data_IF_476709813756
#
_entry.id   IF_476709813756
#
_cell.length_a   1.000
_cell.length_b   1.000
_cell.length_c   1.000
_cell.angle_alpha   90.00
_cell.angle_beta   90.00
_cell.angle_gamma   90.00
#
_symmetry.space_group_name_H-M   'P 1'
#
loop_
_entity.id
_entity.type
_entity.pdbx_description
1 polymer ?
#
# COMPACT_ATOMS: atom_id res chain seq x y z
N UNK A 1 -49.54 -31.26 56.21
CA UNK A 1 -50.96 -31.65 54.65
C UNK A 1 -50.82 -30.19 53.63
N UNK A 2 -50.68 -30.76 51.96
CA UNK A 2 -51.07 -29.92 50.76
C UNK A 2 -50.99 -28.70 50.59
N UNK A 3 -49.53 -27.99 50.07
CA UNK A 3 -49.27 -27.94 48.19
C UNK A 3 -50.50 -27.08 47.80
N UNK A 4 -49.70 -26.24 47.09
CA UNK A 4 -50.09 -25.58 45.88
C UNK A 4 -48.69 -24.63 45.48
N UNK A 5 -48.47 -25.26 44.31
CA UNK A 5 -46.87 -24.73 43.61
C UNK A 5 -47.88 -23.41 42.86
N UNK A 6 -47.87 -22.27 41.98
CA UNK A 6 -47.60 -21.58 40.85
C UNK A 6 -46.69 -20.35 40.67
N UNK A 7 -45.85 -20.74 40.60
CA UNK A 7 -45.42 -20.23 39.09
C UNK A 7 -45.56 -19.05 38.48
N UNK A 8 -44.55 -18.27 38.53
CA UNK A 8 -44.78 -16.96 37.79
C UNK A 8 -43.24 -16.91 37.79
N UNK A 9 -42.65 -17.28 36.34
CA UNK A 9 -41.49 -17.87 35.84
C UNK A 9 -41.35 -16.39 35.05
N UNK A 10 -40.26 -15.10 36.45
CA UNK A 10 -40.12 -14.07 35.24
C UNK A 10 -38.77 -13.86 35.19
N UNK A 11 -38.02 -14.78 34.13
CA UNK A 11 -36.74 -14.99 33.71
C UNK A 11 -36.42 -13.17 33.45
N UNK A 12 -35.66 -12.81 33.93
CA UNK A 12 -34.86 -11.62 33.81
C UNK A 12 -34.15 -12.16 32.99
N UNK A 13 -34.64 -12.10 31.55
CA UNK A 13 -33.67 -12.29 30.63
C UNK A 13 -32.32 -11.21 30.42
N UNK A 14 -31.66 -11.12 31.23
CA UNK A 14 -30.18 -10.15 31.05
C UNK A 14 -30.15 -10.64 29.56
N UNK A 15 -30.32 -10.11 28.38
CA UNK A 15 -29.91 -9.51 27.31
C UNK A 15 -28.60 -8.94 27.27
N UNK A 16 -27.35 -9.70 27.08
CA UNK A 16 -25.93 -9.46 27.13
C UNK A 16 -26.70 -9.63 25.61
N UNK A 17 -26.39 -8.20 25.00
CA UNK A 17 -26.27 -8.25 23.01
C UNK A 17 -24.45 -7.82 23.35
N UNK A 18 -24.10 -8.58 23.50
CA UNK A 18 -22.85 -8.83 23.00
C UNK A 18 -22.76 -8.42 21.84
N UNK A 19 -22.26 -6.91 21.67
CA UNK A 19 -22.11 -5.98 20.66
C UNK A 19 -20.79 -6.27 20.07
N UNK A 20 -20.50 -7.54 19.44
CA UNK A 20 -19.20 -7.75 18.77
C UNK A 20 -19.07 -6.67 18.31
N UNK A 21 -18.22 -5.98 18.36
CA UNK A 21 -17.39 -4.64 17.73
C UNK A 21 -16.61 -5.59 16.61
N UNK A 22 -17.28 -4.68 15.43
CA UNK A 22 -16.91 -4.98 14.31
C UNK A 22 -15.16 -4.27 14.46
N UNK A 23 -14.28 -5.17 14.79
CA UNK A 23 -13.13 -4.83 15.08
C UNK A 23 -12.52 -5.15 13.71
N UNK A 24 -12.42 -3.56 12.95
CA UNK A 24 -12.47 -3.04 11.20
C UNK A 24 -10.70 -3.54 11.89
N UNK A 25 -10.20 -4.66 11.67
CA UNK A 25 -8.87 -5.15 11.36
C UNK A 25 -8.67 -4.31 10.11
N UNK A 26 -7.39 -3.54 9.88
CA UNK A 26 -6.73 -3.04 9.08
C UNK A 26 -6.51 -4.21 7.93
N UNK A 27 -5.85 -3.64 7.18
CA UNK A 27 -5.36 -4.67 5.75
C UNK A 27 -3.90 -6.03 6.83
N UNK A 28 -4.42 -6.98 6.67
CA UNK A 28 -3.55 -7.95 7.33
C UNK A 28 -2.34 -8.08 6.77
N UNK A 29 -1.41 -6.75 7.27
CA UNK A 29 -0.07 -5.84 6.66
C UNK A 29 0.71 -5.99 7.93
N UNK A 30 1.95 -6.39 7.51
CA UNK A 30 3.11 -5.94 8.20
C UNK A 30 3.87 -4.89 8.19
N UNK A 31 4.29 -3.77 9.05
CA UNK A 31 4.78 -2.55 8.59
C UNK A 31 6.35 -3.53 8.66
N UNK A 32 7.57 -2.76 7.44
CA UNK A 32 8.54 -3.41 7.26
C UNK A 32 9.15 -3.25 5.80
N UNK A 33 10.16 -3.48 5.60
CA UNK A 33 11.10 -3.99 4.61
C UNK A 33 10.14 -4.35 3.44
N UNK A 34 9.91 -4.34 2.56
CA UNK A 34 8.98 -5.62 1.17
C UNK A 34 10.02 -5.28 0.32
N UNK A 35 10.31 -6.85 -0.21
CA UNK A 35 10.66 -7.13 -1.88
C UNK A 35 9.29 -6.72 -2.62
N UNK A 36 9.15 -5.79 -3.81
CA UNK A 36 7.99 -6.21 -4.75
C UNK A 36 8.31 -6.41 -5.87
N UNK A 37 7.88 -7.45 -6.71
CA UNK A 37 8.09 -7.84 -8.30
C UNK A 37 6.88 -6.99 -8.85
N UNK A 38 6.96 -5.95 -9.50
CA UNK A 38 6.35 -5.29 -10.55
C UNK A 38 6.61 -5.84 -11.74
N UNK A 39 5.41 -6.57 -12.78
CA UNK A 39 5.30 -7.39 -14.09
C UNK A 39 4.29 -6.34 -14.86
N UNK A 40 4.75 -5.61 -16.02
CA UNK A 40 4.07 -4.48 -16.69
C UNK A 40 3.87 -5.04 -17.89
N UNK A 41 2.45 -5.02 -18.66
CA UNK A 41 2.42 -5.35 -19.84
C UNK A 41 2.51 -4.39 -20.64
N UNK A 42 3.07 -3.85 -21.68
CA UNK A 42 3.03 -2.60 -22.78
C UNK A 42 2.66 -3.09 -23.66
N UNK A 43 1.25 -2.53 -24.00
CA UNK A 43 0.60 -2.85 -25.74
C UNK A 43 2.47 -2.91 -26.64
N UNK A 44 2.82 -3.89 -27.21
CA UNK A 44 3.84 -4.06 -28.45
C UNK A 44 4.96 -4.11 -28.03
N UNK A 45 5.25 -4.13 -26.92
CA UNK A 45 6.52 -4.62 -26.15
C UNK A 45 7.18 -5.48 -25.57
N UNK A 46 5.73 -6.30 -25.23
CA UNK A 46 5.84 -7.54 -24.05
C UNK A 46 5.63 -7.53 -22.65
N UNK A 47 5.79 -8.70 -21.57
CA UNK A 47 5.83 -8.39 -20.20
C UNK A 47 7.41 -7.43 -20.01
N UNK A 48 7.40 -6.55 -19.02
CA UNK A 48 8.76 -6.16 -18.41
C UNK A 48 8.49 -6.27 -17.08
N UNK A 49 9.56 -6.98 -16.21
CA UNK A 49 9.43 -7.41 -14.79
C UNK A 49 10.56 -6.90 -13.93
N UNK A 50 10.47 -5.64 -13.19
CA UNK A 50 11.12 -5.27 -12.23
C UNK A 50 10.88 -5.61 -10.74
N UNK A 51 11.78 -5.28 -9.77
CA UNK A 51 12.13 -6.13 -8.57
C UNK A 51 12.37 -4.85 -7.97
N UNK A 52 11.79 -4.09 -6.86
CA UNK A 52 12.67 -3.39 -5.81
C UNK A 52 12.37 -3.77 -4.24
N UNK A 53 13.25 -3.16 -3.53
CA UNK A 53 12.68 -3.30 -1.99
C UNK A 53 12.61 -1.68 -1.46
N UNK A 54 11.43 -1.72 -0.82
CA UNK A 54 11.13 -0.36 -0.54
C UNK A 54 10.40 -0.46 1.33
N UNK A 55 10.29 0.42 2.00
CA UNK A 55 9.69 0.45 3.25
C UNK A 55 8.04 0.57 2.67
N UNK A 56 7.64 -0.45 3.39
CA UNK A 56 6.39 0.05 3.85
C UNK A 56 5.55 -0.04 5.29
N UNK A 57 4.68 1.26 5.45
CA UNK A 57 4.05 1.38 7.02
C UNK A 57 2.83 1.00 6.68
N UNK A 58 1.63 1.69 7.99
CA UNK A 58 0.14 1.05 7.61
C UNK A 58 -0.45 2.40 7.34
N UNK A 59 0.60 3.68 7.72
CA UNK A 59 -0.19 5.01 7.00
C UNK A 59 0.38 4.98 5.88
N UNK A 60 1.15 4.43 4.89
CA UNK A 60 1.27 4.16 3.87
C UNK A 60 1.52 2.82 3.01
N UNK A 61 0.41 2.58 2.96
CA UNK A 61 -0.26 0.82 2.54
C UNK A 61 -0.24 0.61 0.86
N UNK A 62 0.44 2.04 0.02
CA UNK A 62 0.12 1.78 -1.33
C UNK A 62 1.90 2.05 -1.59
N UNK A 63 2.59 1.13 -2.25
CA UNK A 63 3.73 1.24 -2.60
C UNK A 63 3.87 2.03 -3.69
N UNK A 64 4.44 3.82 -3.49
CA UNK A 64 4.64 3.92 -4.50
C UNK A 64 5.97 4.69 -4.09
N UNK A 65 7.26 4.41 -5.70
CA UNK A 65 8.29 5.34 -5.55
C UNK A 65 8.13 6.51 -4.93
N UNK A 66 8.98 6.93 -4.39
CA UNK A 66 9.39 8.73 -3.91
C UNK A 66 9.26 9.27 -4.69
N UNK A 67 9.92 8.91 -5.81
CA UNK A 67 10.11 9.78 -7.50
C UNK A 67 8.47 10.16 -7.53
N UNK A 68 7.88 9.13 -8.36
CA UNK A 68 6.45 8.88 -8.67
C UNK A 68 5.57 10.06 -7.63
N UNK A 69 5.84 10.13 -6.06
CA UNK A 69 4.67 10.72 -5.28
C UNK A 69 4.70 12.21 -5.60
N UNK A 70 5.99 12.88 -5.79
CA UNK A 70 5.73 13.98 -6.30
C UNK A 70 5.09 14.96 -7.38
N UNK A 71 4.75 14.11 -8.09
CA UNK A 71 3.61 14.66 -9.22
C UNK A 71 2.23 13.70 -9.20
N UNK A 72 2.13 13.20 -8.19
CA UNK A 72 1.40 12.17 -8.21
C UNK A 72 0.02 12.47 -7.08
N UNK A 73 -0.96 12.08 -7.15
CA UNK A 73 -2.06 12.65 -6.24
C UNK A 73 -2.83 11.02 -6.27
N UNK A 74 -2.87 10.45 -4.92
CA UNK A 74 -3.59 9.50 -4.58
C UNK A 74 -5.08 10.01 -3.87
N UNK A 75 -5.87 9.57 -4.69
CA UNK A 75 -7.73 9.75 -4.80
C UNK A 75 -7.80 8.59 -4.50
N UNK A 76 -9.71 8.57 -3.77
CA UNK A 76 -10.43 7.40 -3.64
C UNK A 76 -10.04 6.31 -3.02
N UNK A 77 -8.71 6.23 -1.54
CA UNK A 77 -8.64 5.23 -1.12
C UNK A 77 -9.68 4.63 -0.68
N UNK A 78 -9.62 3.20 -0.44
CA UNK A 78 -10.49 2.47 0.59
C UNK A 78 -9.79 0.69 0.61
N UNK A 79 -9.81 0.75 2.19
CA UNK A 79 -9.51 -0.45 2.73
C UNK A 79 -10.74 -1.37 2.78
N UNK A 80 -10.43 -2.10 2.55
CA UNK A 80 -11.89 -3.53 2.72
C UNK A 80 -11.19 -5.00 3.18
N UNK A 81 -11.23 -5.15 4.13
CA UNK A 81 -10.93 -6.24 5.09
C UNK A 81 -8.98 -6.53 4.75
N UNK A 82 -8.83 -7.10 4.21
CA UNK A 82 -6.89 -7.01 3.53
C UNK A 82 -7.04 -6.91 2.56
N UNK A 83 -8.13 -5.87 1.64
CA UNK A 83 -7.42 -5.63 0.52
C UNK A 83 -7.39 -3.56 0.62
N UNK A 84 -6.73 -3.37 0.12
CA UNK A 84 -6.44 -1.43 -0.20
C UNK A 84 -6.42 -1.51 -1.67
N UNK A 85 -7.46 -0.58 -2.10
CA UNK A 85 -7.72 -0.24 -3.40
C UNK A 85 -7.85 1.60 -3.42
N UNK A 86 -7.03 2.03 -4.94
CA UNK A 86 -7.03 3.58 -4.93
C UNK A 86 -6.96 3.95 -6.35
N UNK A 87 -7.13 5.18 -6.74
CA UNK A 87 -7.46 5.63 -7.48
C UNK A 87 -5.84 6.95 -7.72
N UNK A 88 -5.29 6.96 -9.02
CA UNK A 88 -3.93 7.78 -8.56
C UNK A 88 -4.11 8.73 -10.13
N UNK A 89 -3.92 10.06 -9.79
CA UNK A 89 -3.41 10.82 -11.13
C UNK A 89 -2.38 11.41 -10.72
N UNK A 90 -1.36 11.24 -11.85
CA UNK A 90 -0.08 11.75 -12.16
C UNK A 90 0.22 13.18 -12.95
N UNK A 91 0.40 13.93 -12.76
CA UNK A 91 0.78 15.35 -13.76
C UNK A 91 2.51 15.37 -13.58
N UNK A 92 2.86 15.19 -14.96
CA UNK A 92 4.34 15.73 -15.17
C UNK A 92 4.15 16.79 -16.84
N UNK A 93 5.61 16.79 -17.18
CA UNK A 93 5.62 17.19 -18.17
C UNK A 93 5.28 16.61 -19.50
N UNK A 94 5.31 15.37 -19.42
CA UNK A 94 4.80 14.31 -20.36
C UNK A 94 3.13 14.27 -20.49
N UNK A 95 2.26 15.10 -20.00
CA UNK A 95 1.00 15.26 -19.84
C UNK A 95 0.77 14.43 -18.47
N UNK A 96 -0.46 14.28 -18.18
CA UNK A 96 -1.43 13.63 -17.23
C UNK A 96 -1.71 12.18 -17.22
N UNK A 97 -1.43 11.32 -16.64
CA UNK A 97 -2.03 10.00 -16.35
C UNK A 97 -2.46 9.67 -15.09
N UNK A 98 -3.53 8.51 -15.28
CA UNK A 98 -4.45 7.96 -14.55
C UNK A 98 -4.07 6.78 -14.03
N UNK A 99 -4.68 6.40 -12.81
CA UNK A 99 -3.52 4.69 -12.51
C UNK A 99 -4.92 4.51 -11.37
N UNK A 100 -5.27 3.20 -11.68
CA UNK A 100 -6.81 2.25 -10.42
C UNK A 100 -5.50 1.34 -10.05
N UNK A 101 -5.87 1.03 -8.67
CA UNK A 101 -4.94 -0.12 -8.42
C UNK A 101 -5.52 -0.99 -6.77
N UNK A 102 -4.80 -2.25 -7.32
CA UNK A 102 -5.74 -2.47 -5.46
C UNK A 102 -4.35 -3.74 -5.34
N UNK A 103 -4.23 -4.02 -3.97
CA UNK A 103 -3.24 -4.84 -3.14
C UNK A 103 -3.86 -5.44 -2.25
N UNK A 104 -3.97 -6.60 -2.41
CA UNK A 104 -4.56 -7.80 -1.32
C UNK A 104 -3.26 -8.12 0.18
N UNK A 105 -2.94 -7.71 1.12
CA UNK A 105 -2.42 -7.93 2.01
C UNK A 105 -2.58 -9.62 2.70
N UNK A 106 -1.37 -10.62 2.63
CA UNK A 106 -1.82 -11.71 3.59
C UNK A 106 -0.42 -11.94 4.23
N UNK A 107 -0.15 -11.34 5.43
CA UNK A 107 0.59 -11.23 6.47
C UNK A 107 2.10 -10.36 6.04
N UNK A 108 2.86 -11.82 5.66
CA UNK A 108 4.41 -11.47 5.05
C UNK A 108 4.05 -11.54 3.58
N UNK A 109 2.89 -11.61 2.84
CA UNK A 109 3.07 -11.62 1.42
C UNK A 109 1.78 -10.86 0.82
N UNK A 110 2.09 -9.86 -0.10
CA UNK A 110 1.21 -9.07 -1.27
C UNK A 110 0.67 -9.14 -2.32
N UNK A 111 -0.07 -9.35 -3.19
CA UNK A 111 -0.42 -9.65 -4.56
C UNK A 111 -1.51 -8.18 -4.70
N UNK A 112 -0.91 -7.69 -6.00
CA UNK A 112 -1.85 -6.11 -6.23
C UNK A 112 -1.82 -6.21 -8.31
N UNK A 113 -2.70 -5.48 -8.61
CA UNK A 113 -3.17 -5.33 -10.14
C UNK A 113 -3.03 -3.79 -10.13
N UNK A 114 -2.52 -3.25 -10.79
CA UNK A 114 -2.82 -1.69 -11.10
C UNK A 114 -2.90 -1.54 -12.79
N UNK A 115 -4.14 -0.48 -13.33
CA UNK A 115 -4.55 -0.68 -14.68
C UNK A 115 -3.88 1.16 -14.96
N UNK A 116 -3.01 1.05 -15.36
CA UNK A 116 -2.40 3.36 -15.92
C UNK A 116 -3.35 3.59 -17.34
N UNK A 117 -4.06 4.33 -17.30
CA UNK A 117 -4.37 4.87 -18.28
C UNK A 117 -3.35 6.38 -18.96
N UNK A 118 -2.94 6.57 -19.77
CA UNK A 118 -2.27 7.53 -20.78
C UNK A 118 -2.88 8.08 -21.56
N UNK A 119 -4.06 9.04 -21.39
CA UNK A 119 -4.79 9.87 -22.64
C UNK A 119 -4.35 9.82 -23.13
N UNK A 120 -3.06 11.07 -23.75
CA UNK A 120 -1.89 11.53 -24.50
C UNK A 120 -2.68 10.23 -25.63
N UNK A 121 -1.86 8.92 -25.51
CA UNK A 121 -2.34 7.98 -26.58
C UNK A 121 -2.78 7.32 -26.85
N UNK A 122 -3.72 7.64 -25.62
CA UNK A 122 -4.89 6.62 -25.23
C UNK A 122 -4.53 5.11 -25.17
N UNK A 123 -3.50 4.99 -24.06
CA UNK A 123 -2.88 3.70 -23.96
C UNK A 123 -2.95 3.14 -22.59
N UNK A 124 -3.67 2.10 -22.74
CA UNK A 124 -3.61 1.47 -21.33
C UNK A 124 -2.68 -0.02 -20.71
N UNK A 125 -2.00 0.55 -19.33
CA UNK A 125 -1.07 -0.42 -19.48
C UNK A 125 -1.39 -1.01 -18.28
N UNK A 126 -1.07 -2.38 -18.05
CA UNK A 126 -1.52 -3.51 -17.04
C UNK A 126 -0.57 -3.59 -16.21
N UNK A 127 -0.59 -3.60 -14.64
CA UNK A 127 0.81 -4.26 -14.19
C UNK A 127 0.06 -4.74 -12.93
N UNK A 128 0.61 -5.85 -12.45
CA UNK A 128 0.73 -7.24 -11.69
C UNK A 128 1.75 -6.80 -10.71
N UNK A 129 1.44 -6.97 -9.39
CA UNK A 129 2.14 -6.65 -8.20
C UNK A 129 2.68 -8.01 -7.07
N UNK A 130 4.10 -8.43 -7.12
CA UNK A 130 3.66 -9.49 -6.12
C UNK A 130 4.89 -9.03 -5.16
N UNK A 131 4.64 -8.83 -3.80
CA UNK A 131 5.47 -8.83 -2.57
C UNK A 131 5.65 -9.47 -1.95
N UNK A 132 7.07 -9.45 -0.82
CA UNK A 132 7.44 -10.54 -0.04
C UNK A 132 7.89 -9.44 1.01
N UNK A 133 7.78 -9.72 2.87
CA UNK A 133 8.22 -8.95 3.94
C UNK A 133 9.94 -9.02 4.31
N UNK A 134 10.48 -8.81 3.80
CA UNK A 134 11.88 -8.76 4.67
C UNK A 134 12.24 -8.81 5.73
N UNK A 135 11.34 -7.81 6.68
CA UNK A 135 11.93 -7.50 7.71
C UNK A 135 11.55 -6.46 8.16
N UNK A 136 11.93 -5.59 9.08
CA UNK A 136 11.89 -4.11 9.92
C UNK A 136 12.46 -3.65 8.53
N UNK A 137 11.78 -1.97 8.54
CA UNK A 137 13.03 -1.03 7.56
C UNK A 137 14.20 -0.55 8.63
N UNK A 138 15.37 -1.26 8.05
CA UNK A 138 16.77 -0.95 8.93
C UNK A 138 16.90 0.91 8.33
N UNK A 139 16.93 1.80 9.17
CA UNK A 139 16.79 3.40 8.86
C UNK A 139 17.67 4.05 7.59
N UNK A 140 18.36 2.99 7.00
CA UNK A 140 18.63 3.26 5.35
C UNK A 140 18.02 3.16 4.64
N UNK A 141 16.73 3.89 4.53
CA UNK A 141 16.07 3.52 3.12
C UNK A 141 16.91 3.56 1.50
N UNK A 142 16.27 2.86 0.83
CA UNK A 142 16.67 3.23 -0.72
C UNK A 142 18.10 2.36 -1.29
N UNK A 143 17.81 1.23 -1.49
CA UNK A 143 18.82 0.29 -2.88
C UNK A 143 18.30 0.21 -3.57
N UNK A 144 18.70 1.34 -4.68
CA UNK A 144 17.73 1.12 -6.33
C UNK A 144 18.01 -0.12 -6.53
N UNK A 145 17.53 -0.10 -7.77
CA UNK A 145 16.99 -1.24 -8.74
C UNK A 145 18.38 -1.83 -8.89
N UNK A 146 18.09 -3.57 -8.51
CA UNK A 146 19.19 -4.40 -8.92
C UNK A 146 19.36 -4.76 -10.05
N UNK A 147 19.17 -4.33 -11.21
CA UNK A 147 19.46 -4.69 -12.65
C UNK A 147 20.66 -5.46 -12.36
N UNK A 148 19.83 -7.13 -13.06
CA UNK A 148 20.91 -8.14 -12.91
C UNK A 148 21.44 -7.68 -14.30
N UNK A 149 23.13 -7.62 -13.78
CA UNK A 149 23.89 -7.53 -14.89
C UNK A 149 25.03 -8.93 -14.27
N UNK A 150 24.77 -9.43 -15.52
CA UNK A 150 26.10 -10.36 -15.76
C UNK A 150 27.29 -9.59 -16.58
N UNK A 151 28.11 -9.78 -15.84
CA UNK A 151 29.28 -9.18 -17.01
C UNK A 151 30.04 -7.83 -16.56
N UNK A 152 31.49 -7.84 -16.05
CA UNK A 152 32.27 -6.77 -15.50
C UNK A 152 32.27 -5.22 -16.02
N UNK A 153 33.00 -4.91 -15.19
CA UNK A 153 33.72 -3.49 -15.41
C UNK A 153 33.84 -2.32 -14.95
N UNK A 154 34.82 -2.17 -13.64
CA UNK A 154 35.46 -1.04 -13.59
C UNK A 154 34.27 -0.01 -12.45
N UNK A 155 35.30 0.57 -11.08
CA UNK A 155 34.83 1.48 -10.44
C UNK A 155 34.95 2.99 -10.54
N UNK A 156 34.49 3.48 -10.41
CA UNK A 156 34.47 5.55 -9.95
C UNK A 156 33.71 5.89 -9.14
N UNK A 157 34.30 6.27 -8.15
CA UNK A 157 33.46 7.05 -7.05
C UNK A 157 33.33 8.51 -7.64
N UNK A 158 32.19 9.07 -6.98
CA UNK A 158 32.22 10.15 -7.40
C UNK A 158 30.66 11.05 -5.18
N UNK A 159 31.51 11.23 -4.87
CA UNK A 159 31.29 12.11 -3.89
C UNK A 159 30.12 12.71 -3.46
N UNK A 160 29.67 12.58 -2.35
CA UNK A 160 28.31 12.81 -1.66
C UNK A 160 28.60 14.52 -1.89
N UNK A 161 27.08 14.98 -1.73
CA UNK A 161 26.91 16.11 -1.33
C UNK A 161 25.32 15.97 -0.46
N UNK A 162 25.30 15.64 0.96
CA UNK A 162 24.21 16.47 1.81
C UNK A 162 23.61 17.46 2.07
N UNK A 163 22.30 17.95 1.99
CA UNK A 163 21.89 19.07 2.73
C UNK A 163 20.41 19.39 2.47
N UNK A 164 19.40 19.09 3.16
CA UNK A 164 18.22 20.41 2.99
C UNK A 164 16.52 19.85 2.84
N UNK A 165 16.26 18.42 2.44
CA UNK A 165 15.68 18.00 1.79
C UNK A 165 14.30 17.05 2.86
N UNK A 166 15.01 17.47 4.19
CA UNK A 166 14.12 16.63 5.50
C UNK A 166 12.99 17.45 6.12
N UNK A 167 12.95 18.62 5.52
CA UNK A 167 11.84 19.76 6.40
C UNK A 167 10.19 19.15 5.52
N UNK A 168 10.17 18.75 4.40
CA UNK A 168 9.10 18.68 3.42
C UNK A 168 8.51 17.14 3.66
N UNK A 169 9.20 16.30 4.24
CA UNK A 169 8.81 14.66 4.23
C UNK A 169 7.61 14.73 5.29
N UNK A 170 7.78 15.79 6.14
CA UNK A 170 7.04 15.50 7.32
C UNK A 170 5.79 16.13 7.06
N UNK A 171 5.53 16.49 6.11
CA UNK A 171 4.04 17.45 5.62
C UNK A 171 3.18 16.61 4.86
N UNK A 172 3.39 15.91 4.40
CA UNK A 172 2.86 14.75 2.97
C UNK A 172 2.61 13.85 4.09
N UNK A 173 3.33 13.11 4.70
CA UNK A 173 2.57 11.57 5.54
C UNK A 173 1.59 12.62 6.54
N UNK A 174 1.53 13.66 7.34
CA UNK A 174 0.71 13.92 8.03
C UNK A 174 -0.68 14.44 7.33
N UNK A 175 -1.10 14.69 6.10
CA UNK A 175 -2.19 14.58 5.47
C UNK A 175 -2.79 13.36 5.19
N UNK A 176 -1.86 12.47 4.74
CA UNK A 176 -2.26 10.73 5.17
C UNK A 176 -2.60 9.80 5.92
N UNK A 177 -1.98 10.54 7.02
CA UNK A 177 -2.04 10.20 8.39
C UNK A 177 -3.40 11.23 9.09
N UNK A 178 -3.38 12.19 8.85
CA UNK A 178 -4.85 12.89 9.46
C UNK A 178 -6.21 12.58 8.61
N UNK A 179 -6.38 12.16 7.40
CA UNK A 179 -7.26 11.28 6.67
C UNK A 179 -7.66 10.18 7.57
N UNK A 180 -6.50 9.11 7.84
CA UNK A 180 -6.93 7.68 8.67
C UNK A 180 -7.42 8.37 10.20
N UNK A 181 -6.86 9.05 10.56
CA UNK A 181 -7.09 9.35 11.88
C UNK A 181 -9.21 10.05 11.91
N UNK A 182 -9.32 10.34 10.49
CA UNK A 182 -10.87 11.18 10.76
C UNK A 182 -11.80 10.18 9.93
N UNK A 183 -11.10 8.82 9.58
CA UNK A 183 -12.04 7.38 9.55
C UNK A 183 -12.22 6.58 10.69
N UNK A 184 -11.56 6.73 11.98
CA UNK A 184 -11.82 5.99 13.14
C UNK A 184 -12.68 6.88 14.07
#
# INVERSE_FOLDING_TARGET
MSRKAGRTVMAMACVFILGAGLVWAGPNMKPGKWEITTTTEIPGMGPQAFTHAQCITEEDAVPMDKEQSKDCEVREMKVSGNTVSWKIVCKGEGGTTEGSGKITYSGDTMNGTMETYVPENNMRIKSTMKGKRLGACDGTATTAPKRSKSGKGNVIEETATSDKTQAGIDEAGKAVGNFFKKFK
#
